data_IF_700494800632
#
_entry.id   IF_700494800632
#
_cell.length_a   1.000
_cell.length_b   1.000
_cell.length_c   1.000
_cell.angle_alpha   90.00
_cell.angle_beta   90.00
_cell.angle_gamma   90.00
#
_symmetry.space_group_name_H-M   'P 1'
#
loop_
_entity.id
_entity.type
_entity.pdbx_description
1 polymer ?
#
# COMPACT_ATOMS: atom_id res chain seq x y z
N UNK A 1 -20.66 3.94 -68.03
CA UNK A 1 -20.06 5.45 -67.83
C UNK A 1 -20.63 6.50 -66.50
N UNK A 2 -19.46 7.16 -66.52
CA UNK A 2 -19.52 8.47 -65.40
C UNK A 2 -20.85 8.41 -64.36
N UNK A 3 -20.38 8.59 -63.29
CA UNK A 3 -19.40 9.83 -62.59
C UNK A 3 -19.86 11.16 -61.80
N UNK A 4 -19.99 11.42 -61.24
CA UNK A 4 -19.79 13.02 -60.05
C UNK A 4 -20.51 12.39 -59.05
N UNK A 5 -19.73 13.62 -58.13
CA UNK A 5 -19.82 13.91 -56.88
C UNK A 5 -20.01 15.71 -56.70
N UNK A 6 -21.11 15.84 -55.74
CA UNK A 6 -21.09 17.46 -55.00
C UNK A 6 -22.34 16.63 -53.69
N UNK A 7 -21.82 17.42 -51.95
CA UNK A 7 -20.92 18.43 -51.64
C UNK A 7 -21.63 19.53 -51.22
N UNK A 8 -21.42 19.63 -49.87
CA UNK A 8 -22.20 21.37 -49.35
C UNK A 8 -23.42 20.80 -48.96
N UNK A 9 -24.13 21.46 -48.18
CA UNK A 9 -24.32 22.68 -47.30
C UNK A 9 -24.70 22.65 -45.41
N UNK A 10 -24.26 23.07 -44.77
CA UNK A 10 -24.94 23.54 -43.51
C UNK A 10 -25.61 24.34 -43.14
N UNK A 11 -26.67 24.32 -42.20
CA UNK A 11 -27.30 25.66 -41.51
C UNK A 11 -26.85 25.69 -39.74
N UNK A 12 -27.13 26.77 -39.37
CA UNK A 12 -26.60 27.52 -37.80
C UNK A 12 -27.30 27.45 -36.78
N UNK A 13 -26.62 27.88 -35.98
CA UNK A 13 -27.04 27.95 -34.42
C UNK A 13 -27.96 29.83 -34.15
N UNK A 14 -28.68 28.56 -33.46
CA UNK A 14 -29.46 29.79 -32.39
C UNK A 14 -30.24 29.04 -31.88
N UNK A 15 -30.67 29.98 -30.13
CA UNK A 15 -31.69 29.42 -29.04
C UNK A 15 -32.19 28.48 -28.52
N UNK A 16 -32.22 28.17 -27.67
CA UNK A 16 -32.07 29.13 -26.39
C UNK A 16 -31.08 29.21 -25.27
N UNK A 17 -30.71 30.44 -24.21
CA UNK A 17 -30.16 30.38 -22.88
C UNK A 17 -31.17 30.41 -22.26
N UNK A 18 -31.21 30.05 -20.93
CA UNK A 18 -31.38 30.18 -19.54
C UNK A 18 -32.12 29.17 -18.76
N UNK A 19 -30.89 28.29 -18.06
CA UNK A 19 -30.88 28.14 -16.52
C UNK A 19 -29.79 29.05 -15.39
N UNK A 20 -30.28 29.97 -14.49
CA UNK A 20 -29.17 30.69 -14.28
C UNK A 20 -28.91 29.82 -12.70
N UNK A 21 -27.27 29.96 -12.33
CA UNK A 21 -26.61 29.71 -11.35
C UNK A 21 -27.45 28.85 -9.80
N UNK A 22 -26.19 28.11 -9.47
CA UNK A 22 -26.90 27.68 -8.04
C UNK A 22 -25.37 27.22 -8.10
N UNK A 23 -24.45 28.22 -7.42
CA UNK A 23 -23.27 27.88 -6.88
C UNK A 23 -23.44 27.21 -5.14
N UNK A 24 -23.16 25.72 -5.14
CA UNK A 24 -22.92 25.20 -4.29
C UNK A 24 -21.25 24.60 -3.63
N UNK A 25 -21.04 25.43 -2.87
CA UNK A 25 -19.81 25.09 -2.17
C UNK A 25 -19.61 24.01 -1.67
N UNK A 26 -18.55 22.98 -2.45
CA UNK A 26 -18.02 22.39 -1.29
C UNK A 26 -17.37 22.47 0.20
N UNK A 27 -18.39 22.90 1.10
CA UNK A 27 -18.12 22.94 2.52
C UNK A 27 -17.44 21.70 3.02
N UNK A 28 -16.06 22.19 2.73
CA UNK A 28 -15.09 20.54 4.03
C UNK A 28 -15.56 21.26 5.12
N UNK A 29 -15.68 20.23 6.36
CA UNK A 29 -15.67 20.38 7.71
C UNK A 29 -14.81 20.73 7.98
N UNK A 30 -14.48 21.87 8.69
CA UNK A 30 -13.73 22.38 9.52
C UNK A 30 -13.06 21.75 10.53
N UNK A 31 -12.16 21.58 11.40
CA UNK A 31 -11.55 20.79 12.49
C UNK A 31 -12.16 21.02 13.72
N UNK A 32 -13.07 20.39 14.24
CA UNK A 32 -13.61 20.32 15.50
C UNK A 32 -12.92 20.60 16.80
N UNK A 33 -12.68 21.79 17.50
CA UNK A 33 -11.80 22.07 18.24
C UNK A 33 -12.53 21.51 19.33
N UNK A 34 -11.85 20.44 20.04
CA UNK A 34 -12.68 19.59 21.03
C UNK A 34 -12.09 20.89 22.39
N UNK A 35 -13.14 21.46 23.21
CA UNK A 35 -13.07 22.09 24.64
C UNK A 35 -12.51 21.22 25.93
N UNK A 36 -11.32 21.84 26.71
CA UNK A 36 -11.24 21.88 27.99
C UNK A 36 -11.00 19.87 28.65
N UNK A 37 -10.38 19.49 29.11
CA UNK A 37 -10.29 18.59 30.24
C UNK A 37 -10.98 18.82 31.54
N UNK A 38 -11.25 17.86 32.04
CA UNK A 38 -11.76 17.40 33.59
C UNK A 38 -10.44 16.32 33.68
N UNK A 39 -9.60 16.53 34.75
CA UNK A 39 -8.66 15.65 35.69
C UNK A 39 -9.85 14.78 36.43
N UNK A 40 -9.39 13.52 36.35
CA UNK A 40 -9.45 12.80 37.59
C UNK A 40 -9.17 11.51 37.71
N UNK A 41 -8.36 10.94 38.88
CA UNK A 41 -7.51 10.13 39.28
C UNK A 41 -8.71 8.61 39.11
N UNK A 42 -8.11 7.58 38.94
CA UNK A 42 -7.65 6.09 39.97
C UNK A 42 -7.15 5.15 39.17
N UNK A 43 -6.04 4.42 39.86
CA UNK A 43 -5.53 3.56 39.59
C UNK A 43 -6.52 2.07 39.20
N UNK A 44 -6.12 1.57 38.73
CA UNK A 44 -5.99 -0.13 39.11
C UNK A 44 -5.74 -1.15 37.83
N UNK A 45 -4.26 -1.90 37.68
CA UNK A 45 -4.28 -3.19 37.83
C UNK A 45 -3.96 -3.12 35.92
N UNK A 46 -2.71 -2.94 35.41
CA UNK A 46 -2.19 -3.85 34.16
C UNK A 46 -1.74 -5.34 34.47
N UNK A 47 -2.16 -5.98 33.86
CA UNK A 47 -1.87 -7.43 34.05
C UNK A 47 -1.62 -8.32 32.34
N UNK A 48 -0.18 -8.55 32.15
CA UNK A 48 0.20 -9.65 31.71
C UNK A 48 -0.10 -9.75 30.17
N UNK A 49 1.18 -9.80 29.60
CA UNK A 49 1.31 -10.35 28.29
C UNK A 49 2.94 -10.52 27.93
N UNK A 50 3.55 -10.79 29.08
CA UNK A 50 5.49 -11.18 29.57
C UNK A 50 5.07 -12.86 29.49
N UNK A 51 5.17 -13.78 28.29
CA UNK A 51 5.44 -14.95 28.20
C UNK A 51 5.86 -15.33 27.17
N UNK A 52 7.26 -16.63 26.79
CA UNK A 52 8.02 -16.67 25.64
C UNK A 52 8.98 -16.01 25.60
N UNK A 53 10.98 -15.64 25.84
CA UNK A 53 11.52 -16.53 26.41
C UNK A 53 11.91 -17.17 27.41
N UNK A 54 11.78 -18.43 28.21
CA UNK A 54 12.66 -18.74 29.28
C UNK A 54 12.61 -20.23 29.33
N UNK A 55 14.43 -20.14 28.43
CA UNK A 55 15.28 -21.46 28.51
C UNK A 55 16.07 -21.38 29.83
N UNK A 56 15.59 -22.39 30.58
CA UNK A 56 16.44 -22.34 32.33
C UNK A 56 17.26 -23.53 31.77
N UNK A 57 18.29 -23.14 31.92
CA UNK A 57 19.37 -23.96 32.55
C UNK A 57 20.03 -23.55 33.93
N UNK A 58 19.69 -24.60 34.74
CA UNK A 58 19.90 -24.15 36.13
C UNK A 58 21.56 -24.28 36.26
N UNK A 59 22.24 -23.55 36.99
CA UNK A 59 23.17 -23.66 38.28
C UNK A 59 23.50 -22.48 39.14
N UNK A 60 22.85 -21.64 40.18
CA UNK A 60 23.47 -20.71 40.68
C UNK A 60 24.81 -20.86 41.11
N UNK A 61 25.59 -19.83 40.97
CA UNK A 61 26.90 -19.60 41.61
C UNK A 61 26.72 -19.08 42.93
N UNK A 62 27.57 -19.26 43.71
CA UNK A 62 27.98 -19.09 44.99
C UNK A 62 27.64 -17.38 45.22
N UNK A 63 26.93 -17.18 45.92
CA UNK A 63 26.79 -15.57 46.78
C UNK A 63 28.32 -14.54 46.19
N UNK A 64 27.96 -14.42 44.65
CA UNK A 64 29.11 -13.39 44.10
C UNK A 64 28.79 -11.95 44.75
N UNK A 65 29.52 -10.80 45.46
CA UNK A 65 29.73 -10.11 46.10
C UNK A 65 29.79 -9.01 44.22
N UNK A 66 28.29 -7.90 44.46
CA UNK A 66 27.90 -7.54 43.30
C UNK A 66 28.48 -6.08 42.81
N UNK A 67 29.41 -6.06 43.74
CA UNK A 67 30.00 -4.69 43.37
C UNK A 67 31.58 -4.92 42.57
N UNK A 68 31.77 -6.47 42.17
CA UNK A 68 33.25 -7.10 41.52
C UNK A 68 32.72 -7.77 40.50
N UNK A 69 31.29 -7.72 39.48
CA UNK A 69 31.41 -8.23 38.08
C UNK A 69 32.12 -7.05 36.92
N UNK A 70 33.16 -7.84 36.44
CA UNK A 70 33.51 -7.41 35.21
C UNK A 70 32.80 -7.24 33.82
N UNK A 71 33.46 -6.36 33.36
CA UNK A 71 32.58 -6.14 31.77
C UNK A 71 32.38 -7.40 31.07
N UNK A 72 31.03 -7.63 30.47
CA UNK A 72 30.74 -8.55 30.02
C UNK A 72 30.67 -9.65 30.44
N UNK A 73 31.05 -10.27 32.17
CA UNK A 73 30.68 -11.32 32.82
C UNK A 73 29.29 -11.84 32.88
N UNK A 74 28.12 -11.16 32.75
CA UNK A 74 26.56 -11.32 32.37
C UNK A 74 26.70 -11.79 31.41
N UNK A 75 26.08 -13.45 31.23
CA UNK A 75 25.63 -13.87 29.95
C UNK A 75 23.96 -13.28 29.42
N UNK A 76 23.73 -12.16 29.96
CA UNK A 76 22.60 -11.94 29.39
C UNK A 76 22.35 -10.38 28.28
N UNK A 77 21.26 -10.53 27.84
CA UNK A 77 21.36 -9.39 26.97
C UNK A 77 20.40 -8.01 27.29
N UNK A 78 21.52 -7.05 27.40
CA UNK A 78 20.88 -5.95 27.66
C UNK A 78 20.23 -4.87 26.30
N UNK A 79 19.15 -4.62 26.07
CA UNK A 79 18.21 -4.10 24.68
C UNK A 79 18.85 -2.41 25.01
N UNK A 80 18.74 -1.76 24.33
CA UNK A 80 18.64 -0.17 24.67
C UNK A 80 17.87 0.49 23.43
N UNK A 81 17.08 1.48 23.76
CA UNK A 81 16.46 2.52 22.60
C UNK A 81 17.11 3.66 22.14
N UNK A 82 16.39 4.16 21.15
CA UNK A 82 17.46 5.20 20.53
C UNK A 82 16.02 6.42 21.16
N UNK A 83 16.61 7.27 22.20
CA UNK A 83 15.82 8.27 22.48
C UNK A 83 15.68 9.65 22.27
N UNK A 84 15.44 10.21 23.03
CA UNK A 84 14.99 12.33 22.41
C UNK A 84 16.37 12.05 21.83
N UNK A 85 16.23 13.16 20.64
CA UNK A 85 17.47 13.26 19.97
C UNK A 85 17.71 15.31 20.72
N UNK A 86 19.59 14.41 21.36
CA UNK A 86 19.97 15.24 22.26
C UNK A 86 20.75 16.65 21.42
N UNK A 87 21.01 16.39 20.39
CA UNK A 87 21.56 17.14 18.70
C UNK A 87 21.47 16.35 17.61
N UNK A 88 21.86 17.13 16.57
CA UNK A 88 21.69 16.88 15.00
C UNK A 88 22.81 16.02 14.52
N UNK A 89 23.56 14.97 14.94
CA UNK A 89 24.31 14.33 14.90
C UNK A 89 24.55 13.21 15.50
N UNK A 90 24.52 12.90 16.79
CA UNK A 90 24.47 11.90 17.72
C UNK A 90 23.17 11.15 18.28
N UNK A 91 23.22 9.80 18.28
CA UNK A 91 21.68 8.98 18.79
C UNK A 91 22.28 8.79 20.09
N UNK A 92 20.87 8.88 21.06
CA UNK A 92 21.42 8.93 22.43
C UNK A 92 19.91 7.60 22.59
N UNK A 93 21.24 6.23 23.44
CA UNK A 93 20.63 5.17 24.14
C UNK A 93 20.11 5.44 25.38
N UNK A 94 18.56 4.37 25.56
CA UNK A 94 17.93 4.77 26.87
C UNK A 94 17.40 3.34 27.31
N UNK A 95 17.38 2.52 28.22
CA UNK A 95 16.39 1.42 28.76
C UNK A 95 15.35 1.75 27.86
N UNK A 96 14.55 2.97 28.14
CA UNK A 96 12.64 2.87 28.10
C UNK A 96 12.08 2.47 26.60
N UNK A 97 11.39 1.84 26.35
CA UNK A 97 10.65 1.77 24.98
C UNK A 97 10.29 3.06 24.61
N UNK A 98 10.41 3.65 23.90
CA UNK A 98 10.03 5.09 23.17
C UNK A 98 8.08 5.31 23.20
N UNK A 99 7.62 5.70 23.81
CA UNK A 99 6.31 5.87 23.99
C UNK A 99 5.62 6.54 22.55
N UNK A 100 6.60 7.10 21.93
CA UNK A 100 5.75 8.00 20.41
C UNK A 100 5.78 7.10 19.09
N UNK A 101 6.02 5.56 19.41
CA UNK A 101 5.75 4.83 18.95
C UNK A 101 4.47 4.76 18.46
N UNK A 102 4.00 5.01 17.40
CA UNK A 102 2.43 5.13 17.00
C UNK A 102 1.99 3.71 16.86
N UNK A 103 0.61 2.45 17.53
CA UNK A 103 0.66 1.86 17.41
C UNK A 103 0.41 1.48 15.70
N UNK A 104 0.59 0.14 15.14
CA UNK A 104 1.00 -0.28 13.62
C UNK A 104 -1.14 0.07 13.54
N UNK A 105 -1.73 0.66 12.86
CA UNK A 105 -2.55 1.03 12.40
C UNK A 105 -3.26 0.56 11.99
N UNK A 106 -2.00 -0.57 10.87
CA UNK A 106 -2.90 -1.48 10.16
C UNK A 106 -3.21 -3.00 10.88
N UNK A 107 -2.99 -2.97 12.20
CA UNK A 107 -3.50 -4.01 13.39
C UNK A 107 -4.53 -3.53 13.73
N UNK A 108 -5.45 -2.58 13.70
CA UNK A 108 -6.56 -2.35 14.09
C UNK A 108 -7.31 -3.45 13.30
N UNK A 109 -8.60 -3.08 14.55
CA UNK A 109 -9.66 -4.90 14.39
C UNK A 109 -10.55 -3.76 12.59
N UNK A 110 -10.47 -3.04 12.64
CA UNK A 110 -11.73 -1.66 11.41
C UNK A 110 -10.51 -2.21 10.42
N UNK A 111 -9.19 -1.90 10.37
CA UNK A 111 -8.57 -1.89 9.11
C UNK A 111 -8.25 -3.37 9.12
N UNK A 112 -8.24 -4.27 9.74
CA UNK A 112 -8.47 -5.79 9.32
C UNK A 112 -9.50 -6.55 8.88
N UNK A 113 -10.34 -5.65 9.02
CA UNK A 113 -11.70 -6.14 8.49
C UNK A 113 -12.21 -5.54 6.62
N UNK A 114 -11.07 -4.78 6.26
CA UNK A 114 -11.15 -4.35 4.85
C UNK A 114 -10.60 -5.23 4.09
N UNK A 115 -11.28 -5.56 2.69
CA UNK A 115 -10.87 -6.45 1.57
C UNK A 115 -9.62 -6.11 1.17
N UNK A 116 -9.21 -5.19 0.89
CA UNK A 116 -7.51 -4.54 0.56
C UNK A 116 -6.90 -2.91 1.48
N UNK A 117 -5.71 -2.69 2.00
CA UNK A 117 -5.32 -1.84 2.55
C UNK A 117 -4.77 -0.41 1.57
N UNK A 118 -5.00 0.45 1.24
CA UNK A 118 -4.05 1.77 0.14
C UNK A 118 -3.39 2.52 0.70
N UNK A 119 -2.33 2.49 0.80
CA UNK A 119 -1.10 3.48 1.26
C UNK A 119 -0.88 4.04 0.27
N UNK A 120 -1.07 5.78 0.36
CA UNK A 120 -0.53 6.68 -0.45
C UNK A 120 0.57 7.74 0.22
N UNK A 121 1.84 7.84 -1.27
CA UNK A 121 2.50 8.24 -0.76
C UNK A 121 2.26 9.79 -1.19
N UNK A 122 3.56 11.10 -0.48
CA UNK A 122 3.34 12.33 -1.41
C UNK A 122 4.22 12.12 -2.73
N UNK A 123 3.10 12.91 -3.74
CA UNK A 123 4.00 12.78 -4.81
C UNK A 123 5.18 13.79 -5.31
N UNK A 124 6.48 13.55 -5.82
CA UNK A 124 7.58 14.27 -5.78
C UNK A 124 7.82 14.55 -7.50
N UNK A 125 6.25 14.39 -8.36
CA UNK A 125 6.30 14.64 -9.44
C UNK A 125 5.45 15.82 -10.03
N UNK A 126 5.84 16.90 -11.39
CA UNK A 126 4.96 17.74 -11.43
C UNK A 126 3.67 17.00 -11.66
N UNK A 127 2.52 17.34 -11.22
CA UNK A 127 1.07 17.26 -11.41
C UNK A 127 -0.08 16.50 -10.53
N UNK A 128 0.96 15.57 -9.81
CA UNK A 128 0.02 14.66 -8.94
C UNK A 128 0.47 15.24 -6.88
N UNK A 129 -0.27 15.10 -6.30
CA UNK A 129 -0.40 15.57 -4.86
C UNK A 129 0.20 14.45 -4.38
N UNK A 130 -0.87 13.35 -4.47
CA UNK A 130 -0.77 11.98 -4.19
C UNK A 130 -0.39 10.68 -4.96
N UNK A 131 0.10 9.55 -4.56
CA UNK A 131 0.66 8.91 -5.71
C UNK A 131 0.18 7.44 -5.36
N UNK A 132 0.02 6.66 -5.16
CA UNK A 132 -0.02 4.81 -5.00
C UNK A 132 1.45 4.29 -4.62
N UNK A 133 1.50 3.90 -3.48
CA UNK A 133 2.55 3.79 -2.62
C UNK A 133 2.47 2.09 -2.20
N UNK A 134 1.77 1.50 -2.01
CA UNK A 134 1.53 0.11 -2.20
C UNK A 134 0.20 -0.54 -1.78
N UNK A 135 -0.69 -1.52 -2.11
CA UNK A 135 -1.32 -2.30 -1.83
C UNK A 135 -1.17 -3.18 -0.88
N UNK A 136 -2.11 -3.71 0.29
CA UNK A 136 -1.87 -4.84 1.06
C UNK A 136 -3.41 -5.94 0.93
N UNK A 137 -3.10 -6.65 0.52
CA UNK A 137 -4.35 -7.79 0.17
C UNK A 137 -4.47 -8.30 1.29
N UNK A 138 -6.04 -8.36 2.04
CA UNK A 138 -6.37 -9.00 3.14
C UNK A 138 -7.36 -10.03 3.19
N UNK A 139 -8.65 -9.81 2.11
CA UNK A 139 -9.37 -11.02 1.50
C UNK A 139 -9.15 -12.25 1.15
N UNK A 140 -9.90 -13.13 1.93
CA UNK A 140 -8.90 -14.56 0.58
C UNK A 140 -9.91 -15.01 -0.19
N UNK A 141 -10.95 -14.31 -1.08
CA UNK A 141 -11.29 -14.79 -2.37
C UNK A 141 -10.24 -14.18 -3.12
N UNK A 142 -10.02 -12.71 -2.99
CA UNK A 142 -9.51 -11.74 -3.75
C UNK A 142 -7.85 -12.41 -4.03
N UNK A 143 -7.29 -12.93 -2.76
CA UNK A 143 -5.90 -13.74 -2.46
C UNK A 143 -6.24 -15.37 -3.66
N UNK A 144 -6.90 -15.89 -3.25
CA UNK A 144 -6.86 -16.81 -4.65
C UNK A 144 -6.99 -16.61 -5.74
N UNK A 145 -8.08 -15.58 -6.49
CA UNK A 145 -7.76 -15.23 -7.15
C UNK A 145 -6.73 -14.43 -7.95
N UNK A 146 -6.26 -13.39 -7.08
CA UNK A 146 -4.24 -13.59 -7.16
C UNK A 146 -3.40 -14.32 -7.71
N UNK A 147 -3.75 -15.46 -6.78
CA UNK A 147 -3.37 -16.78 -7.33
C UNK A 147 -3.33 -17.44 -8.39
N UNK A 148 -4.46 -17.21 -9.03
CA UNK A 148 -5.02 -17.52 -10.39
C UNK A 148 -4.10 -16.84 -11.39
N UNK A 149 -4.27 -15.26 -11.13
CA UNK A 149 -3.74 -14.12 -11.96
C UNK A 149 -2.01 -14.19 -12.15
N UNK A 150 -1.74 -14.44 -10.99
CA UNK A 150 -0.13 -14.42 -10.92
C UNK A 150 0.43 -16.30 -11.38
N UNK A 151 0.05 -17.23 -11.36
CA UNK A 151 0.12 -18.45 -11.86
C UNK A 151 1.66 -18.46 -12.81
N UNK A 152 2.58 -19.35 -12.71
CA UNK A 152 3.52 -18.98 -13.58
C UNK A 152 4.35 -18.16 -13.62
N UNK A 153 4.02 -16.72 -13.08
CA UNK A 153 4.83 -15.24 -13.07
C UNK A 153 5.73 -15.37 -11.69
N UNK A 154 6.88 -15.24 -12.18
CA UNK A 154 8.16 -15.57 -11.27
C UNK A 154 8.12 -14.16 -10.22
N UNK A 155 8.79 -14.68 -9.25
CA UNK A 155 9.04 -13.48 -8.33
C UNK A 155 7.61 -13.05 -7.08
N UNK A 156 6.56 -13.37 -7.34
CA UNK A 156 5.56 -13.40 -6.98
C UNK A 156 4.87 -14.98 -5.72
N UNK A 157 4.46 -14.52 -4.69
CA UNK A 157 3.94 -15.48 -3.68
C UNK A 157 2.75 -14.94 -2.92
N UNK A 158 1.97 -15.44 -3.50
CA UNK A 158 -0.03 -15.04 -3.10
C UNK A 158 0.07 -15.78 -1.86
N UNK A 159 0.97 -16.84 -1.47
CA UNK A 159 0.67 -17.74 -0.07
C UNK A 159 1.23 -16.72 1.13
N UNK A 160 2.13 -16.07 0.68
CA UNK A 160 3.17 -14.90 2.39
C UNK A 160 1.66 -14.19 2.79
N UNK A 161 1.62 -14.60 4.45
CA UNK A 161 0.97 -14.25 5.62
C UNK A 161 0.37 -12.67 5.07
N UNK A 162 0.93 -11.59 5.06
CA UNK A 162 0.77 -10.61 4.69
C UNK A 162 1.22 -10.54 2.89
N UNK A 163 0.15 -10.21 2.18
CA UNK A 163 0.36 -9.94 0.43
C UNK A 163 0.02 -8.87 0.41
N UNK A 164 1.49 -8.07 -0.01
CA UNK A 164 1.49 -6.58 -0.84
C UNK A 164 1.90 -6.37 -2.04
N UNK A 165 1.79 -5.56 -2.87
CA UNK A 165 2.44 -5.47 -3.58
C UNK A 165 2.29 -3.64 -3.65
N UNK A 166 3.58 -3.58 -4.38
CA UNK A 166 4.43 -2.05 -4.20
C UNK A 166 4.17 -1.17 -5.56
N UNK A 167 4.48 -0.03 -5.15
CA UNK A 167 4.71 0.49 -6.81
C UNK A 167 5.99 0.51 -7.54
N UNK A 168 6.28 0.49 -8.69
CA UNK A 168 5.34 0.47 -9.62
C UNK A 168 4.47 -0.06 -10.47
N UNK A 169 4.30 -1.81 -9.34
CA UNK A 169 3.61 -2.53 -9.88
C UNK A 169 3.60 -3.69 -11.22
N UNK A 170 4.93 -3.77 -11.53
CA UNK A 170 5.33 -4.13 -12.48
C UNK A 170 4.47 -5.29 -12.91
N UNK A 171 4.05 -6.62 -11.91
CA UNK A 171 3.01 -7.43 -12.02
C UNK A 171 1.91 -7.64 -12.52
N UNK A 172 1.18 -6.85 -12.36
CA UNK A 172 -0.40 -6.16 -12.89
C UNK A 172 0.01 -5.79 -13.91
N UNK A 173 0.84 -5.06 -14.57
CA UNK A 173 1.10 -4.63 -16.17
C UNK A 173 1.29 -5.42 -16.83
N UNK A 174 2.51 -6.84 -16.83
CA UNK A 174 2.50 -7.62 -17.31
C UNK A 174 1.09 -8.88 -17.14
N UNK A 175 0.49 -9.20 -15.92
CA UNK A 175 -0.18 -9.79 -16.06
C UNK A 175 -1.38 -9.00 -15.87
N UNK A 176 -2.15 -8.24 -16.60
CA UNK A 176 -3.16 -7.01 -16.91
C UNK A 176 -4.00 -8.00 -17.72
N UNK A 177 -4.02 -8.35 -18.47
CA UNK A 177 -4.90 -9.25 -19.51
C UNK A 177 -5.87 -10.45 -18.64
N UNK A 178 -4.70 -11.32 -18.43
CA UNK A 178 -5.44 -12.24 -17.14
C UNK A 178 -5.80 -11.82 -16.32
N UNK A 179 -5.53 -10.87 -15.30
CA UNK A 179 -6.52 -10.15 -14.46
C UNK A 179 -7.91 -9.73 -14.84
N UNK A 180 -7.61 -8.79 -16.30
CA UNK A 180 -9.22 -8.81 -16.74
C UNK A 180 -10.10 -9.44 -17.31
N UNK A 181 -9.17 -10.90 -17.98
CA UNK A 181 -10.36 -12.00 -18.17
C UNK A 181 -10.82 -12.83 -17.05
N UNK A 182 -10.28 -13.04 -16.17
CA UNK A 182 -10.81 -13.51 -14.76
C UNK A 182 -12.38 -12.52 -14.07
N UNK A 183 -11.86 -11.46 -13.97
CA UNK A 183 -12.70 -10.46 -13.74
C UNK A 183 -13.99 -10.43 -14.60
N UNK A 184 -13.81 -10.67 -15.27
CA UNK A 184 -15.14 -10.81 -16.24
C UNK A 184 -15.49 -12.01 -16.39
N UNK A 185 -14.92 -13.12 -16.50
CA UNK A 185 -15.29 -14.78 -16.19
C UNK A 185 -16.11 -14.34 -14.41
N UNK A 186 -15.61 -14.14 -13.99
CA UNK A 186 -16.42 -14.24 -12.07
C UNK A 186 -17.63 -13.11 -12.04
N UNK A 187 -17.14 -12.22 -13.10
CA UNK A 187 -18.80 -11.43 -13.46
C UNK A 187 -20.12 -12.06 -14.10
N UNK A 188 -19.36 -12.99 -15.30
CA UNK A 188 -20.51 -13.97 -16.06
C UNK A 188 -20.78 -14.64 -15.34
N UNK A 189 -20.12 -15.38 -14.16
CA UNK A 189 -20.40 -16.13 -13.33
C UNK A 189 -20.81 -16.37 -11.54
N UNK A 190 -21.30 -14.92 -11.86
CA UNK A 190 -21.64 -14.33 -10.43
C UNK A 190 -21.12 -14.63 -9.34
N UNK A 191 -19.62 -14.80 -9.70
CA UNK A 191 -18.98 -15.12 -8.93
C UNK A 191 -18.38 -14.27 -7.42
N UNK A 192 -18.82 -14.57 -6.25
CA UNK A 192 -18.89 -13.73 -4.82
C UNK A 192 -17.37 -13.06 -4.62
N UNK A 193 -16.59 -13.84 -5.48
CA UNK A 193 -15.04 -12.69 -5.24
C UNK A 193 -15.42 -11.81 -5.99
N UNK A 194 -16.19 -11.34 -6.85
CA UNK A 194 -15.81 -10.21 -8.47
C UNK A 194 -16.01 -8.90 -7.71
N UNK A 195 -16.46 -8.74 -6.64
CA UNK A 195 -16.51 -7.49 -6.44
C UNK A 195 -15.01 -7.17 -5.27
N UNK A 196 -14.32 -8.01 -4.92
CA UNK A 196 -13.13 -7.59 -4.38
C UNK A 196 -12.23 -7.65 -5.40
N UNK A 197 -12.18 -8.60 -6.60
CA UNK A 197 -11.47 -8.40 -7.73
C UNK A 197 -11.20 -6.99 -8.44
N UNK A 198 -12.93 -6.87 -8.40
CA UNK A 198 -13.25 -5.32 -9.14
C UNK A 198 -12.53 -4.29 -8.65
N UNK A 199 -12.78 -3.98 -6.87
CA UNK A 199 -12.28 -2.94 -6.12
C UNK A 199 -10.39 -2.98 -6.39
N UNK A 200 -10.00 -4.15 -6.20
CA UNK A 200 -8.46 -4.06 -6.64
C UNK A 200 -8.01 -3.28 -8.44
N UNK A 201 -8.81 -4.06 -9.08
CA UNK A 201 -8.59 -3.77 -10.42
C UNK A 201 -9.14 -2.31 -10.30
N UNK A 202 -9.80 -1.65 -9.99
CA UNK A 202 -9.96 -0.04 -10.33
C UNK A 202 -8.95 0.95 -9.93
N UNK A 203 -8.53 -0.01 -8.92
CA UNK A 203 -7.16 0.96 -7.86
C UNK A 203 -6.28 1.16 -8.86
N UNK A 204 -5.62 -0.55 -8.85
CA UNK A 204 -4.65 -0.20 -9.96
C UNK A 204 -4.71 0.32 -10.75
N UNK A 205 -5.73 -0.09 -12.16
CA UNK A 205 -6.49 0.63 -13.73
C UNK A 205 -5.98 2.41 -13.38
N UNK A 206 -6.98 3.08 -12.46
CA UNK A 206 -6.60 4.43 -11.99
C UNK A 206 -5.06 5.19 -11.42
N UNK A 207 -4.38 3.91 -11.79
CA UNK A 207 -2.71 4.86 -10.91
C UNK A 207 -1.99 4.60 -12.44
N UNK A 208 -1.99 2.87 -12.84
CA UNK A 208 -0.80 2.54 -13.67
C UNK A 208 -1.28 2.41 -15.30
N UNK A 209 -2.98 2.85 -15.10
CA UNK A 209 -2.84 3.38 -16.84
C UNK A 209 -2.16 3.92 -17.58
N UNK A 210 -1.92 5.01 -16.85
CA UNK A 210 -1.07 6.66 -17.45
C UNK A 210 0.22 5.83 -18.12
N UNK A 211 0.74 5.27 -17.40
CA UNK A 211 2.00 4.54 -17.39
C UNK A 211 1.64 3.10 -18.38
N UNK A 212 0.99 2.56 -18.64
CA UNK A 212 0.80 1.31 -19.80
C UNK A 212 0.09 2.30 -20.84
N UNK A 213 -0.37 3.23 -20.97
CA UNK A 213 -0.46 4.18 -22.11
C UNK A 213 0.92 4.52 -22.85
N UNK A 214 1.73 4.80 -21.85
CA UNK A 214 3.00 5.78 -22.24
C UNK A 214 3.71 4.77 -22.51
N UNK A 215 4.03 3.37 -21.70
CA UNK A 215 4.99 2.29 -21.91
C UNK A 215 4.21 1.47 -24.01
N UNK A 216 3.13 1.60 -24.06
CA UNK A 216 2.86 0.85 -25.64
C UNK A 216 3.21 2.02 -26.99
N UNK A 217 2.73 3.31 -26.18
CA UNK A 217 3.36 4.13 -27.64
C UNK A 217 4.71 4.28 -27.59
N UNK A 218 5.75 3.61 -26.98
CA UNK A 218 6.99 3.55 -26.96
C UNK A 218 7.17 2.27 -27.67
N UNK A 219 6.58 1.27 -27.48
CA UNK A 219 7.10 0.21 -27.89
C UNK A 219 6.41 0.14 -29.24
N UNK A 220 5.52 0.65 -29.27
CA UNK A 220 4.62 1.21 -30.99
C UNK A 220 5.43 2.03 -32.17
N UNK A 221 6.51 2.81 -31.39
CA UNK A 221 7.46 3.65 -31.95
C UNK A 221 9.18 3.02 -32.20
N UNK A 222 9.01 2.24 -31.53
CA UNK A 222 10.27 1.69 -31.29
C UNK A 222 11.22 2.00 -30.34
N UNK A 223 11.13 3.01 -29.71
CA UNK A 223 11.50 3.96 -28.97
C UNK A 223 11.90 3.72 -27.28
N UNK A 224 11.75 2.62 -27.03
CA UNK A 224 11.67 1.76 -25.59
C UNK A 224 12.96 2.52 -24.60
N UNK A 225 12.58 3.90 -23.41
CA UNK A 225 13.76 4.00 -22.78
C UNK A 225 13.95 3.08 -21.78
N UNK A 226 15.10 3.23 -21.00
CA UNK A 226 15.67 2.69 -19.82
C UNK A 226 14.72 2.43 -18.90
N UNK A 227 14.32 3.94 -18.49
CA UNK A 227 12.40 3.64 -17.40
C UNK A 227 11.94 2.53 -17.73
N UNK A 228 11.45 1.92 -19.02
CA UNK A 228 10.10 0.92 -19.38
C UNK A 228 11.14 -0.23 -20.09
N UNK A 229 12.13 -0.39 -19.89
CA UNK A 229 12.85 -2.00 -20.17
C UNK A 229 12.34 -3.29 -19.35
N UNK A 230 12.47 -2.92 -18.29
CA UNK A 230 11.36 -4.40 -17.36
C UNK A 230 9.86 -4.13 -18.12
N UNK A 231 9.17 -3.64 -18.99
CA UNK A 231 8.67 -3.38 -19.15
C UNK A 231 8.11 -5.10 -20.65
N UNK A 232 9.31 -4.69 -21.30
CA UNK A 232 9.49 -5.78 -22.37
C UNK A 232 9.54 -7.16 -21.71
N UNK A 233 9.98 -7.11 -20.81
CA UNK A 233 10.49 -9.09 -20.26
C UNK A 233 10.11 -8.99 -19.05
N UNK A 234 8.98 -10.28 -19.20
CA UNK A 234 8.50 -10.57 -17.59
C UNK A 234 9.90 -10.86 -16.94
N UNK A 235 9.57 -11.34 -15.67
CA UNK A 235 10.55 -11.76 -14.64
C UNK A 235 10.70 -13.39 -14.92
N UNK A 236 12.18 -14.12 -15.10
CA UNK A 236 12.51 -15.65 -15.37
C UNK A 236 12.46 -15.41 -16.81
N UNK A 237 12.51 -14.06 -18.12
CA UNK A 237 12.59 -14.62 -19.48
C UNK A 237 13.91 -14.51 -19.94
N UNK A 238 14.44 -15.17 -21.01
CA UNK A 238 16.17 -14.99 -21.35
C UNK A 238 16.36 -13.72 -22.33
N UNK A 239 16.55 -13.20 -22.37
CA UNK A 239 16.75 -12.14 -23.43
C UNK A 239 18.45 -12.80 -24.00
N UNK A 240 18.37 -12.35 -25.78
CA UNK A 240 19.60 -12.89 -26.15
C UNK A 240 19.94 -11.92 -26.73
#
# INVERSE_FOLDING_TARGET
MLSSQEVNEAPDLSDASSISSLANASTFPEPIKQPNSPVKDSNLKRSKVDDVVKTNIGDSPPNLNIDHLEEGEKCEIQTLYEGPPKCTCCKNWVEEYPDNLRMNIEQEKEIKQKAIVVRMRKSHSDGKLLELDSVIVQNSSLRQTLSEVFNGYQGITTSLKKLVFEAPFHPFYHQWDQFSDILEKQKKEDHPGYLFSQLLHKVLHADIRGEMDEIKDHIEQGIIIFKFLWALFEPGSIAF
#
